data_IF_108973446811
#
_entry.id   IF_108973446811
#
_cell.length_a   1.000
_cell.length_b   1.000
_cell.length_c   1.000
_cell.angle_alpha   90.00
_cell.angle_beta   90.00
_cell.angle_gamma   90.00
#
_symmetry.space_group_name_H-M   'P 1'
#
loop_
_entity.id
_entity.type
_entity.pdbx_description
1 polymer ?
#
# COMPACT_ATOMS: atom_id res chain seq x y z
N UNK A 1 -7.42 16.62 19.60
CA UNK A 1 -6.66 16.26 19.28
C UNK A 1 -5.99 15.40 18.08
N UNK A 2 -4.69 15.52 17.54
CA UNK A 2 -3.97 15.56 16.56
C UNK A 2 -2.73 15.14 16.57
N UNK A 3 -1.97 14.79 15.84
CA UNK A 3 -0.11 14.12 15.54
C UNK A 3 0.68 15.49 16.38
N UNK A 4 0.09 16.61 15.67
CA UNK A 4 0.89 18.13 16.24
C UNK A 4 0.80 18.03 17.93
N UNK A 5 -0.77 18.18 18.49
CA UNK A 5 -0.53 18.58 19.47
C UNK A 5 0.00 17.54 20.74
N UNK A 6 0.00 16.24 20.27
CA UNK A 6 1.29 15.52 21.35
C UNK A 6 2.13 15.81 20.40
N UNK A 7 2.89 15.99 19.74
CA UNK A 7 4.41 16.06 19.06
C UNK A 7 4.69 17.86 20.31
N UNK A 8 4.14 18.71 20.09
CA UNK A 8 4.28 19.99 20.72
C UNK A 8 3.84 19.32 22.12
N UNK A 9 3.06 18.33 22.99
CA UNK A 9 2.99 18.13 24.35
C UNK A 9 1.63 18.84 24.77
N UNK A 10 1.10 19.24 23.41
CA UNK A 10 -0.34 20.03 24.31
C UNK A 10 -1.40 18.86 24.63
N UNK A 11 -1.35 17.53 24.47
CA UNK A 11 -2.22 16.60 24.59
C UNK A 11 -1.29 14.83 24.92
N UNK A 12 -1.89 14.01 25.98
CA UNK A 12 -1.25 13.00 25.99
C UNK A 12 -1.53 11.89 24.54
N UNK A 13 -0.88 11.49 24.10
CA UNK A 13 -1.02 9.94 22.74
C UNK A 13 -2.50 9.37 23.19
N UNK A 14 -2.83 9.07 23.94
CA UNK A 14 -4.08 8.64 24.53
C UNK A 14 -5.33 9.39 24.23
N UNK A 15 -5.06 11.17 24.33
CA UNK A 15 -6.10 11.90 23.98
C UNK A 15 -6.38 12.14 22.63
N UNK A 16 -5.39 11.46 22.04
CA UNK A 16 -5.43 11.27 20.38
C UNK A 16 -5.45 11.05 19.79
N UNK A 17 -5.67 9.58 20.66
CA UNK A 17 -6.22 8.26 19.47
C UNK A 17 -7.81 8.10 19.68
N UNK A 18 -8.16 8.18 18.92
CA UNK A 18 -9.33 7.62 17.93
C UNK A 18 -10.14 6.43 18.07
N UNK A 19 -10.59 5.42 18.93
CA UNK A 19 -10.62 4.07 18.57
C UNK A 19 -12.13 3.92 17.90
N UNK A 20 -11.41 3.15 16.82
CA UNK A 20 -12.82 2.63 16.30
C UNK A 20 -13.55 1.73 16.97
N UNK A 21 -15.02 2.15 16.59
CA UNK A 21 -16.18 1.64 17.71
C UNK A 21 -16.48 0.06 17.20
N UNK A 22 -16.30 -0.10 15.84
CA UNK A 22 -16.18 -1.79 15.32
C UNK A 22 -15.10 -2.56 15.88
N UNK A 23 -14.37 -1.78 15.64
CA UNK A 23 -13.01 -2.44 15.98
C UNK A 23 -12.07 -2.48 16.64
N UNK A 24 -11.75 -2.53 17.91
CA UNK A 24 -11.65 -1.96 19.59
C UNK A 24 -9.98 -2.20 19.47
N UNK A 25 -9.37 -2.99 18.32
CA UNK A 25 -7.98 -2.92 18.44
C UNK A 25 -7.54 -1.93 17.57
N UNK A 26 -8.60 -0.95 16.33
CA UNK A 26 -8.52 -0.34 15.44
C UNK A 26 -7.87 1.18 16.46
N UNK A 27 -7.17 2.19 15.85
CA UNK A 27 -6.96 3.36 16.26
C UNK A 27 -5.86 3.95 15.70
N UNK A 28 -7.23 5.18 15.39
CA UNK A 28 -6.89 6.27 14.17
C UNK A 28 -5.66 8.03 15.28
N UNK A 29 -4.72 7.80 14.79
CA UNK A 29 -4.11 9.28 15.26
C UNK A 29 -4.16 10.46 13.48
N UNK A 30 -5.00 11.05 13.79
CA UNK A 30 -5.29 12.19 12.90
C UNK A 30 -4.18 13.25 12.58
N UNK A 31 -3.56 13.31 11.33
CA UNK A 31 -2.62 14.55 11.19
C UNK A 31 -3.50 15.75 11.19
N UNK A 32 -2.68 16.88 11.47
CA UNK A 32 -3.47 17.94 11.69
C UNK A 32 -3.95 18.69 10.28
N UNK A 33 -5.36 18.90 10.08
CA UNK A 33 -5.61 19.33 8.38
C UNK A 33 -4.74 21.19 8.41
N UNK A 34 -5.10 22.19 9.08
CA UNK A 34 -4.55 23.27 9.19
C UNK A 34 -3.31 23.61 9.28
N UNK A 35 -2.47 22.86 9.86
CA UNK A 35 -1.24 23.38 10.36
C UNK A 35 -0.16 23.29 9.15
N UNK A 36 0.80 24.17 8.71
CA UNK A 36 1.83 23.78 8.11
C UNK A 36 2.43 22.25 7.98
N UNK A 37 3.02 21.95 6.90
CA UNK A 37 3.55 20.50 6.68
C UNK A 37 4.62 20.41 7.60
N UNK A 38 5.74 21.68 8.05
CA UNK A 38 6.57 21.42 8.86
C UNK A 38 6.44 21.51 10.11
N UNK A 39 5.05 21.49 10.79
CA UNK A 39 5.05 21.57 12.21
C UNK A 39 5.39 20.16 12.91
N UNK A 40 5.70 18.93 11.93
CA UNK A 40 6.46 18.05 12.99
C UNK A 40 7.70 17.62 11.68
N UNK A 41 8.78 17.25 12.07
CA UNK A 41 10.10 16.85 11.99
C UNK A 41 10.22 15.17 11.95
N UNK A 42 11.29 14.90 11.26
CA UNK A 42 11.87 13.18 11.14
C UNK A 42 12.03 12.81 12.64
N UNK A 43 12.59 13.59 13.34
CA UNK A 43 13.11 13.15 14.63
C UNK A 43 11.92 12.96 15.74
N UNK A 44 11.03 13.82 15.53
CA UNK A 44 9.93 13.81 16.39
C UNK A 44 9.02 12.74 15.49
N UNK A 45 8.60 12.54 14.48
CA UNK A 45 7.85 10.92 13.94
C UNK A 45 8.64 9.92 14.70
N UNK A 46 10.09 9.72 14.74
CA UNK A 46 10.66 8.48 15.15
C UNK A 46 10.36 8.46 16.70
N UNK A 47 10.32 9.58 17.78
CA UNK A 47 10.10 9.30 18.53
C UNK A 47 8.32 8.63 19.06
N UNK A 48 8.02 9.71 18.18
CA UNK A 48 6.41 9.26 18.65
C UNK A 48 5.86 7.72 17.92
N UNK A 49 6.66 6.80 16.75
CA UNK A 49 6.49 5.61 16.41
C UNK A 49 6.79 5.19 17.79
N UNK A 50 8.63 5.41 18.34
CA UNK A 50 9.11 4.51 19.38
C UNK A 50 7.99 4.49 20.94
N UNK A 51 7.10 5.20 21.12
CA UNK A 51 6.29 5.67 21.88
C UNK A 51 5.34 4.77 21.96
N UNK A 52 4.84 4.56 20.31
CA UNK A 52 3.81 3.15 20.07
C UNK A 52 4.06 2.11 20.10
N UNK A 53 5.48 1.89 19.91
CA UNK A 53 5.90 0.23 19.54
C UNK A 53 5.35 -0.75 20.87
N UNK A 54 5.23 -0.18 22.25
CA UNK A 54 5.00 -1.00 23.20
C UNK A 54 3.37 -0.89 22.90
N UNK A 55 2.45 -0.24 22.33
CA UNK A 55 1.12 -0.43 22.46
C UNK A 55 0.21 -0.75 21.29
N UNK A 56 1.24 -0.88 20.24
CA UNK A 56 0.41 -1.37 19.50
C UNK A 56 1.54 -2.96 18.76
N UNK A 57 1.12 -3.57 18.41
CA UNK A 57 1.61 -5.11 16.72
C UNK A 57 2.06 -4.17 15.26
N UNK A 58 0.83 -3.48 15.26
CA UNK A 58 1.15 -2.79 13.64
C UNK A 58 1.10 -1.31 13.59
N UNK A 59 1.87 -0.19 13.04
CA UNK A 59 1.68 0.90 12.93
C UNK A 59 2.07 1.46 11.58
N UNK A 60 0.60 1.56 11.09
CA UNK A 60 0.54 2.08 9.40
C UNK A 60 0.29 3.54 9.49
N UNK A 61 1.43 4.24 8.76
CA UNK A 61 1.62 5.41 7.96
C UNK A 61 1.04 5.55 7.14
N UNK A 62 0.32 6.48 7.02
CA UNK A 62 -0.34 6.60 5.34
C UNK A 62 0.58 8.41 5.07
N UNK A 63 0.85 7.72 4.16
CA UNK A 63 1.58 9.09 3.16
C UNK A 63 1.18 9.35 2.60
N UNK A 64 1.38 10.78 2.64
CA UNK A 64 0.73 12.03 1.35
C UNK A 64 1.59 11.78 0.03
N UNK A 65 0.54 11.89 -1.01
CA UNK A 65 0.84 11.58 -2.20
C UNK A 65 2.54 13.13 -2.33
N UNK A 66 3.57 12.96 -3.09
CA UNK A 66 4.85 13.68 -3.56
C UNK A 66 5.68 12.64 -2.18
N UNK A 67 6.43 13.74 -2.27
CA UNK A 67 7.78 13.30 -2.31
C UNK A 67 8.76 14.85 -0.98
N UNK A 68 7.63 15.82 -1.16
CA UNK A 68 8.06 16.45 0.16
C UNK A 68 8.38 15.91 1.31
N UNK A 69 8.19 16.93 2.39
CA UNK A 69 8.66 16.77 3.85
C UNK A 69 7.53 16.02 4.45
N UNK A 70 6.57 15.57 4.26
CA UNK A 70 5.46 14.81 4.44
C UNK A 70 5.75 13.63 4.28
N UNK A 71 6.16 13.27 3.03
CA UNK A 71 7.02 12.12 3.20
C UNK A 71 8.28 11.61 3.64
N UNK A 72 9.06 12.38 3.92
CA UNK A 72 10.29 12.17 4.73
C UNK A 72 9.80 11.70 6.07
N UNK A 73 8.49 12.84 6.34
CA UNK A 73 8.25 12.42 7.87
C UNK A 73 7.91 11.25 8.45
N UNK A 74 7.07 10.59 7.31
CA UNK A 74 6.59 9.46 7.34
C UNK A 74 7.65 7.94 7.38
N UNK A 75 8.38 8.64 5.92
CA UNK A 75 9.03 7.32 6.50
C UNK A 75 10.42 7.17 7.68
N UNK A 76 10.43 7.98 8.13
CA UNK A 76 11.88 8.13 9.22
C UNK A 76 11.73 7.24 10.44
N UNK A 77 10.18 6.84 10.68
CA UNK A 77 10.10 5.76 11.74
C UNK A 77 9.42 4.65 11.42
N UNK A 78 9.80 4.47 9.97
CA UNK A 78 9.19 3.00 9.53
C UNK A 78 10.36 1.91 9.31
N UNK A 79 9.59 1.08 9.52
CA UNK A 79 10.35 -0.73 9.64
C UNK A 79 10.17 -0.78 7.89
N UNK A 80 9.34 -1.19 7.29
CA UNK A 80 8.88 -1.71 6.36
C UNK A 80 8.55 -0.41 4.77
N UNK A 81 7.99 -1.01 4.14
CA UNK A 81 7.70 0.07 3.27
C UNK A 81 6.41 -0.94 1.98
N UNK A 82 5.19 -0.12 2.06
CA UNK A 82 4.53 -0.78 0.78
C UNK A 82 4.03 0.24 -0.15
N UNK A 83 4.65 -0.21 -1.11
CA UNK A 83 4.59 0.93 -2.52
C UNK A 83 3.40 -0.05 -3.07
N UNK A 84 2.47 1.16 -3.09
CA UNK A 84 1.16 0.79 -3.62
C UNK A 84 1.06 1.78 -5.04
N UNK A 85 1.25 0.94 -6.25
CA UNK A 85 1.24 1.68 -7.66
C UNK A 85 0.36 0.49 -8.54
N UNK A 86 -0.43 1.31 -9.73
CA UNK A 86 -1.75 1.26 -10.39
C UNK A 86 -0.33 0.47 -11.88
N UNK A 87 -1.10 -0.37 -12.65
CA UNK A 87 0.05 -0.82 -13.51
C UNK A 87 -0.44 -0.35 -15.02
N UNK A 88 0.09 0.89 -14.81
CA UNK A 88 0.25 2.61 -15.62
C UNK A 88 1.36 3.09 -15.72
N UNK A 89 2.04 3.60 -16.87
CA UNK A 89 3.60 4.07 -17.01
C UNK A 89 3.99 4.80 -16.07
N UNK A 90 3.02 5.87 -15.98
CA UNK A 90 3.48 6.85 -15.23
C UNK A 90 3.32 6.86 -13.44
N UNK A 91 2.55 6.17 -13.17
CA UNK A 91 2.54 5.56 -12.11
C UNK A 91 3.35 4.90 -11.44
N UNK A 92 3.94 3.85 -12.40
CA UNK A 92 5.38 2.88 -12.20
C UNK A 92 6.39 3.82 -12.11
N UNK A 93 6.80 4.85 -13.37
CA UNK A 93 7.88 5.85 -12.87
C UNK A 93 7.83 6.24 -11.70
N UNK A 94 6.75 6.74 -11.18
CA UNK A 94 6.22 7.45 -9.55
C UNK A 94 6.56 6.32 -8.77
N UNK A 95 6.57 4.84 -8.68
CA UNK A 95 6.76 4.16 -7.81
C UNK A 95 8.42 3.99 -8.05
N UNK A 96 8.90 3.70 -8.95
CA UNK A 96 10.39 3.17 -8.86
C UNK A 96 11.56 4.62 -8.18
N UNK A 97 10.55 5.93 -8.72
CA UNK A 97 11.88 6.83 -7.93
C UNK A 97 11.32 6.78 -6.16
N UNK A 98 10.15 6.30 -5.83
CA UNK A 98 9.63 6.31 -4.49
C UNK A 98 10.40 5.23 -3.61
N UNK A 99 10.88 4.25 -4.41
CA UNK A 99 11.64 2.67 -4.20
C UNK A 99 13.05 3.45 -3.73
N UNK A 100 13.54 4.04 -5.22
CA UNK A 100 15.05 4.66 -4.86
C UNK A 100 15.39 5.43 -3.50
N UNK A 101 14.31 6.20 -3.37
CA UNK A 101 13.87 7.24 -2.06
C UNK A 101 14.16 6.59 -0.97
N UNK A 102 13.32 5.25 -0.45
CA UNK A 102 13.23 4.34 0.42
C UNK A 102 14.28 3.72 1.09
N UNK A 103 15.27 3.05 -0.35
CA UNK A 103 16.57 2.48 -0.22
C UNK A 103 17.24 3.59 0.30
N UNK A 104 17.54 4.57 0.19
CA UNK A 104 18.37 6.01 -0.01
C UNK A 104 18.08 6.26 1.78
N UNK A 105 17.20 5.83 2.39
CA UNK A 105 17.04 6.10 3.76
C UNK A 105 17.02 4.63 4.42
N UNK A 106 17.46 3.67 3.60
CA UNK A 106 18.24 2.56 4.43
C UNK A 106 16.83 1.41 4.44
N UNK A 107 15.43 1.68 4.46
CA UNK A 107 14.54 1.02 4.25
C UNK A 107 14.57 -0.01 3.25
N UNK A 108 14.93 -1.52 3.94
CA UNK A 108 15.10 -2.74 3.11
C UNK A 108 14.23 -3.29 2.59
N UNK A 109 12.98 -3.48 3.79
CA UNK A 109 11.60 -4.41 3.73
C UNK A 109 10.90 -3.79 2.62
N UNK A 110 10.82 -3.46 1.37
CA UNK A 110 10.20 -2.52 0.45
C UNK A 110 8.55 -4.02 -0.38
N UNK A 111 8.05 -3.45 -0.26
CA UNK A 111 6.93 -4.28 -1.04
C UNK A 111 5.84 -4.05 -1.90
N UNK A 112 5.71 -4.87 -2.72
CA UNK A 112 5.09 -4.09 -4.21
C UNK A 112 3.37 -4.72 -3.62
N UNK A 113 2.61 -3.41 -3.83
CA UNK A 113 1.25 -3.89 -3.79
C UNK A 113 0.55 -3.73 -5.72
N UNK A 114 -0.09 -4.37 -6.34
CA UNK A 114 -0.15 -3.55 -7.43
C UNK A 114 -1.86 -3.53 -7.51
N UNK A 115 -2.32 -2.08 -7.59
CA UNK A 115 -3.62 -1.94 -7.09
C UNK A 115 -4.76 -1.46 -8.81
N UNK A 116 -5.81 -1.63 -8.48
CA UNK A 116 -6.88 -1.22 -10.41
C UNK A 116 -6.66 -2.23 -11.28
N UNK A 117 -5.81 -3.63 -10.97
CA UNK A 117 -6.30 -3.96 -12.13
C UNK A 117 -7.31 -4.90 -12.73
N UNK A 118 -6.80 -4.51 -14.25
CA UNK A 118 -8.07 -4.88 -14.72
C UNK A 118 -7.82 -6.11 -15.90
N UNK A 119 -7.93 -7.49 -15.81
CA UNK A 119 -7.84 -8.21 -16.20
C UNK A 119 -8.07 -8.62 -17.98
N UNK A 120 -9.12 -8.11 -18.14
CA UNK A 120 -9.60 -7.86 -19.43
C UNK A 120 -8.72 -7.03 -20.12
N UNK A 121 -8.03 -5.79 -19.98
CA UNK A 121 -7.37 -5.12 -20.58
C UNK A 121 -5.92 -5.81 -20.44
N UNK A 122 -5.54 -6.20 -19.71
CA UNK A 122 -4.32 -6.93 -19.32
C UNK A 122 -4.61 -8.23 -20.60
N UNK A 123 -5.27 -9.08 -20.82
CA UNK A 123 -5.26 -9.95 -22.02
C UNK A 123 -5.41 -9.87 -23.34
N UNK A 124 -5.84 -8.00 -23.48
CA UNK A 124 -5.90 -7.26 -24.42
C UNK A 124 -4.70 -6.80 -24.76
N UNK A 125 -3.25 -6.76 -23.77
CA UNK A 125 -2.16 -5.79 -24.12
C UNK A 125 -2.47 -4.37 -23.74
N UNK A 126 -3.96 -4.22 -23.28
CA UNK A 126 -4.10 -2.50 -23.19
C UNK A 126 -3.34 -1.98 -21.98
N UNK A 127 -3.03 -3.20 -21.09
CA UNK A 127 -2.77 -3.01 -19.43
C UNK A 127 -1.52 -3.96 -19.17
N UNK A 128 -0.49 -2.82 -18.97
CA UNK A 128 0.96 -4.08 -18.38
C UNK A 128 0.49 -4.73 -16.99
N UNK A 129 0.95 -6.38 -17.57
CA UNK A 129 0.95 -7.61 -16.47
C UNK A 129 1.34 -7.12 -14.78
N UNK A 130 0.67 -7.55 -14.24
CA UNK A 130 1.73 -7.65 -12.43
C UNK A 130 3.04 -8.46 -12.71
N UNK A 131 3.05 -9.37 -13.50
CA UNK A 131 4.59 -9.59 -13.66
C UNK A 131 5.52 -8.65 -14.87
N UNK A 132 4.57 -7.73 -15.70
CA UNK A 132 5.72 -7.05 -16.15
C UNK A 132 5.89 -5.54 -14.93
N UNK A 133 5.04 -5.41 -13.97
CA UNK A 133 5.32 -4.52 -12.94
C UNK A 133 6.56 -4.88 -11.83
N UNK A 134 6.38 -6.07 -11.81
CA UNK A 134 7.48 -6.54 -11.04
C UNK A 134 8.42 -7.03 -11.62
N UNK A 135 8.70 -6.74 -12.31
CA UNK A 135 10.02 -7.17 -13.69
C UNK A 135 10.75 -5.54 -13.48
N UNK A 136 9.56 -4.52 -13.77
CA UNK A 136 10.55 -3.34 -13.48
C UNK A 136 10.87 -2.71 -12.42
N UNK A 137 10.11 -2.52 -11.57
CA UNK A 137 10.04 -2.34 -10.19
C UNK A 137 11.37 -3.28 -8.89
N UNK A 138 11.50 -4.38 -9.40
CA UNK A 138 12.13 -5.33 -8.66
C UNK A 138 12.02 -5.55 -7.45
N UNK A 139 11.11 -5.57 -6.45
CA UNK A 139 10.75 -5.58 -5.71
C UNK A 139 9.76 -6.71 -5.28
N UNK A 140 9.37 -7.27 -4.23
CA UNK A 140 8.64 -8.50 -3.89
C UNK A 140 6.91 -7.90 -4.04
N UNK A 141 6.18 -8.86 -4.61
CA UNK A 141 5.07 -8.96 -4.52
C UNK A 141 4.07 -9.12 -3.44
N UNK A 142 3.72 -8.02 -2.16
CA UNK A 142 2.60 -8.53 -1.11
C UNK A 142 1.34 -8.73 -2.28
N UNK A 143 0.52 -8.48 -2.98
CA UNK A 143 -0.66 -8.52 -3.71
C UNK A 143 -0.84 -7.68 -4.69
N UNK A 144 -2.24 -7.99 -5.64
CA UNK A 144 -2.70 -7.19 -6.06
C UNK A 144 -4.55 -7.10 -6.10
N UNK A 145 -4.96 -6.23 -6.02
CA UNK A 145 -6.61 -5.53 -5.56
C UNK A 145 -6.78 -5.32 -7.26
N UNK A 146 -7.96 -6.05 -7.73
CA UNK A 146 -8.82 -6.00 -8.72
C UNK A 146 -9.61 -4.68 -8.77
N UNK A 147 -9.56 -3.90 -10.14
CA UNK A 147 -10.33 -3.15 -9.95
C UNK A 147 -12.13 -3.43 -9.70
N UNK A 148 -12.87 -2.68 -8.65
CA UNK A 148 -13.55 -3.67 -8.66
C UNK A 148 -14.81 -2.26 -8.33
N UNK A 149 -16.05 -2.22 -8.61
CA UNK A 149 -17.02 -0.99 -8.21
C UNK A 149 -17.27 -1.15 -6.99
N UNK A 150 -17.46 -2.41 -6.47
CA UNK A 150 -17.62 -3.02 -4.73
C UNK A 150 -16.67 -1.95 -3.93
N UNK A 151 -15.59 -1.45 -4.55
CA UNK A 151 -14.74 -0.36 -3.76
C UNK A 151 -15.42 0.99 -3.45
N UNK A 152 -15.91 1.46 -5.19
CA UNK A 152 -16.83 2.85 -4.58
C UNK A 152 -17.76 2.53 -4.18
N UNK A 153 -18.97 1.74 -3.90
CA UNK A 153 -20.09 1.90 -3.49
C UNK A 153 -19.79 1.60 -2.13
N UNK A 154 -18.85 0.99 -1.68
CA UNK A 154 -18.18 0.71 -0.14
C UNK A 154 -17.46 2.23 0.63
N UNK A 155 -17.24 2.85 -0.25
CA UNK A 155 -16.58 4.20 0.31
C UNK A 155 -17.59 4.85 0.38
N UNK A 156 -18.46 4.97 -0.45
CA UNK A 156 -19.68 5.52 -0.42
C UNK A 156 -20.70 6.03 0.87
N UNK A 157 -20.51 4.48 1.11
CA UNK A 157 -21.57 3.85 2.40
C UNK A 157 -20.69 4.32 3.89
N UNK A 158 -19.31 3.97 3.37
CA UNK A 158 -18.27 4.31 4.83
C UNK A 158 -18.51 3.37 4.94
N UNK A 159 -18.24 2.04 4.84
CA UNK A 159 -17.86 0.65 5.21
C UNK A 159 -16.85 0.08 4.50
N UNK A 160 -16.20 -0.33 5.43
CA UNK A 160 -15.22 -0.94 4.75
C UNK A 160 -15.40 -2.42 3.81
N UNK A 161 -14.63 -2.68 3.06
CA UNK A 161 -15.05 -3.80 1.95
C UNK A 161 -13.93 -4.73 2.54
N UNK A 162 -12.71 -4.56 3.14
CA UNK A 162 -11.96 -5.83 3.52
C UNK A 162 -12.75 -6.87 4.51
N UNK A 163 -12.68 -8.02 4.08
CA UNK A 163 -13.33 -8.96 4.69
C UNK A 163 -14.67 -9.77 3.94
N UNK A 164 -14.95 -8.56 3.42
CA UNK A 164 -16.49 -9.19 2.27
C UNK A 164 -16.17 -10.15 1.47
N UNK A 165 -16.85 -10.75 1.08
CA UNK A 165 -16.89 -11.98 -0.40
C UNK A 165 -16.51 -11.28 -2.18
N UNK A 166 -16.18 -10.44 -1.70
CA UNK A 166 -15.64 -9.12 -3.03
C UNK A 166 -14.64 -9.97 -3.53
N UNK A 167 -13.95 -9.63 -4.87
CA UNK A 167 -12.64 -10.11 -5.23
C UNK A 167 -11.85 -9.51 -4.77
N UNK A 168 -12.11 -7.84 -4.13
CA UNK A 168 -11.10 -7.08 -4.10
C UNK A 168 -11.29 -7.27 -2.19
N UNK A 169 -12.51 -7.34 -1.62
CA UNK A 169 -12.65 -7.59 -0.12
C UNK A 169 -11.60 -9.05 0.41
N UNK A 170 -11.72 -9.86 -0.60
CA UNK A 170 -10.42 -10.91 -0.78
C UNK A 170 -8.87 -10.69 -0.74
N UNK A 171 -9.11 -10.01 -1.66
CA UNK A 171 -7.51 -9.21 -2.06
C UNK A 171 -6.59 -8.34 -0.82
N UNK A 172 -7.44 -7.63 -0.04
CA UNK A 172 -6.93 -6.68 1.20
C UNK A 172 -6.86 -7.93 2.02
N UNK A 173 -7.73 -9.05 2.36
CA UNK A 173 -7.79 -9.83 3.47
C UNK A 173 -6.21 -10.42 3.44
N UNK A 174 -6.47 -10.90 2.50
CA UNK A 174 -5.00 -12.21 1.86
C UNK A 174 -3.76 -10.73 1.97
N UNK A 175 -3.88 -9.88 1.58
CA UNK A 175 -2.44 -8.71 1.83
C UNK A 175 -2.39 -9.00 3.44
N UNK A 176 -3.33 -8.66 4.00
CA UNK A 176 -3.28 -8.29 5.55
C UNK A 176 -2.74 -9.24 6.52
N UNK A 177 -3.49 -10.61 5.86
CA UNK A 177 -2.67 -11.92 6.39
C UNK A 177 -1.16 -12.08 6.00
N UNK A 178 -0.78 -11.73 4.76
CA UNK A 178 0.69 -11.55 4.40
C UNK A 178 1.21 -11.24 5.10
N UNK A 179 1.15 -9.65 5.46
CA UNK A 179 1.55 -8.34 6.43
C UNK A 179 1.77 -8.96 8.22
N UNK A 180 1.07 -9.74 8.10
CA UNK A 180 1.09 -10.63 9.40
C UNK A 180 2.00 -12.41 9.38
N UNK A 181 2.64 -12.35 8.18
CA UNK A 181 3.76 -13.39 7.94
C UNK A 181 3.12 -14.49 7.90
N UNK A 182 1.84 -14.81 7.09
CA UNK A 182 0.79 -15.68 6.84
C UNK A 182 1.55 -16.19 5.30
N UNK A 183 1.56 -17.25 4.91
CA UNK A 183 2.06 -17.97 3.46
C UNK A 183 0.60 -18.27 2.79
N UNK A 184 0.39 -16.88 2.06
CA UNK A 184 -1.07 -17.06 1.75
C UNK A 184 -0.25 -17.29 -0.11
N UNK A 185 -0.75 -18.16 -1.09
CA UNK A 185 -0.56 -17.86 -2.23
C UNK A 185 -0.78 -16.69 -3.05
N UNK A 186 0.01 -16.31 -3.79
CA UNK A 186 -0.53 -15.23 -4.76
C UNK A 186 -1.40 -15.63 -5.80
N UNK A 187 -3.02 -14.98 -5.69
CA UNK A 187 -3.68 -15.45 -6.87
C UNK A 187 -2.83 -14.77 -8.34
N UNK A 188 -2.60 -15.71 -8.71
CA UNK A 188 -1.87 -16.26 -10.57
C UNK A 188 -3.18 -15.96 -11.01
N UNK A 189 -4.37 -15.03 -11.45
CA UNK A 189 -5.08 -15.25 -12.73
C UNK A 189 -4.16 -16.61 -13.32
N UNK A 190 -4.42 -17.32 -14.03
CA UNK A 190 -4.16 -18.65 -14.62
C UNK A 190 -4.01 -17.90 -16.43
N UNK A 191 -2.40 -17.68 -16.57
CA UNK A 191 -2.57 -16.68 -17.67
C UNK A 191 -3.05 -18.16 -18.50
N UNK A 192 -3.96 -18.39 -19.51
CA UNK A 192 -3.77 -19.20 -20.80
C UNK A 192 -2.35 -18.98 -21.74
N UNK A 193 -1.33 -19.92 -21.44
CA UNK A 193 -0.23 -19.35 -22.05
C UNK A 193 -0.41 -19.90 -23.50
N UNK A 194 -1.47 -19.61 -24.37
CA UNK A 194 -2.21 -20.25 -25.47
C UNK A 194 -1.78 -19.12 -26.62
N UNK A 195 -1.61 -17.64 -26.27
CA UNK A 195 -1.20 -17.36 -27.35
C UNK A 195 0.43 -17.27 -28.01
N UNK A 196 1.71 -17.55 -26.77
CA UNK A 196 2.81 -17.71 -27.61
C UNK A 196 2.97 -19.40 -28.02
N UNK A 197 1.90 -20.44 -27.53
CA UNK A 197 2.01 -21.04 -28.43
C UNK A 197 1.46 -21.88 -29.58
N UNK A 198 0.18 -20.46 -29.89
CA UNK A 198 0.16 -20.69 -31.31
C UNK A 198 0.66 -19.68 -31.99
N UNK A 199 1.71 -19.43 -31.92
CA UNK A 199 2.71 -18.71 -33.01
C UNK A 199 3.51 -19.47 -33.07
N UNK A 200 4.33 -20.11 -32.07
CA UNK A 200 5.50 -21.33 -32.19
C UNK A 200 4.91 -22.29 -33.16
N UNK A 201 3.67 -22.39 -32.90
CA UNK A 201 2.93 -23.70 -34.14
C UNK A 201 2.45 -23.49 -35.52
N UNK A 202 2.61 -21.89 -35.71
CA UNK A 202 2.83 -21.50 -37.28
C UNK A 202 3.68 -21.17 -38.03
N UNK A 203 4.98 -21.58 -37.22
CA UNK A 203 6.22 -21.50 -38.02
C UNK A 203 6.76 -22.48 -37.73
N UNK A 204 6.66 -23.29 -37.37
CA UNK A 204 7.14 -25.10 -37.33
C UNK A 204 6.43 -25.96 -39.06
N UNK A 205 5.73 -24.94 -39.66
CA UNK A 205 4.93 -25.57 -40.80
C UNK A 205 5.69 -24.62 -42.45
N UNK A 206 6.36 -24.16 -41.98
CA UNK A 206 7.13 -23.14 -43.36
C UNK A 206 8.85 -23.97 -43.61
#
# INVERSE_FOLDING_TARGET
YNLVDVVEGNCRMKQALIRDKRYPNLSLLPSAQTRDKSAVNPEQMIKLIDDLRDEFDYILLDCPAGIEQGFKNAIAGADRALVVTTPEVSAIRDADRIIGLLENQEIRDIQLIVNRVRMDMVRRGDMMSVDDVMDILAIPLMGTIPDDEAIVISTNQGEPLAGTNTPSGQAYLDISRRIMGEEIPMYAPRQNRTFFARLSGLLKRA
#
